data_IF_185118622970
#
_entry.id   IF_185118622970
#
_cell.length_a   1.000
_cell.length_b   1.000
_cell.length_c   1.000
_cell.angle_alpha   90.00
_cell.angle_beta   90.00
_cell.angle_gamma   90.00
#
_symmetry.space_group_name_H-M   'P 1'
#
loop_
_entity.id
_entity.type
_entity.pdbx_description
1 polymer ?
#
# COMPACT_ATOMS: atom_id res chain seq x y z
N UNK A 1 1.78 -13.68 10.18
CA UNK A 1 0.89 -13.57 11.57
C UNK A 1 1.81 -12.49 12.38
N UNK A 2 2.62 -11.92 12.08
CA UNK A 2 3.46 -10.93 12.76
C UNK A 2 2.87 -9.58 12.26
N UNK A 3 2.83 -9.29 11.22
CA UNK A 3 2.19 -7.82 11.05
C UNK A 3 1.23 -7.04 11.38
N UNK A 4 0.10 -8.07 11.25
CA UNK A 4 -0.68 -7.46 12.02
C UNK A 4 -1.14 -7.01 13.61
N UNK A 5 0.19 -7.57 14.33
CA UNK A 5 0.49 -6.94 15.61
C UNK A 5 1.16 -6.41 15.53
N UNK A 6 2.15 -6.30 14.68
CA UNK A 6 2.84 -4.69 14.85
C UNK A 6 2.89 -3.97 14.22
N UNK A 7 2.03 -3.60 13.49
CA UNK A 7 1.32 -2.50 12.17
C UNK A 7 2.38 -2.51 11.79
N UNK A 8 3.51 -3.51 10.80
CA UNK A 8 3.95 -3.44 9.60
C UNK A 8 4.29 -4.15 8.57
N UNK A 9 5.26 -3.25 7.87
CA UNK A 9 4.76 -4.70 6.44
C UNK A 9 6.18 -3.82 6.02
N UNK A 10 7.17 -4.46 4.84
CA UNK A 10 7.97 -4.80 4.31
C UNK A 10 7.84 -4.21 3.30
N UNK A 11 9.08 -3.46 2.86
CA UNK A 11 9.35 -3.18 1.41
C UNK A 11 10.79 -3.01 0.83
N UNK A 12 10.89 -3.45 -0.40
CA UNK A 12 12.56 -3.98 -0.76
C UNK A 12 12.20 -3.52 -1.85
N UNK A 13 13.59 -2.61 -1.98
CA UNK A 13 14.25 -1.81 -3.34
C UNK A 13 14.59 -0.39 -3.07
N UNK A 14 15.01 0.08 -3.90
CA UNK A 14 15.90 1.27 -3.97
C UNK A 14 14.39 2.33 -4.49
N UNK A 15 14.08 2.54 -5.41
CA UNK A 15 13.10 2.84 -5.79
C UNK A 15 11.76 3.15 -4.79
N UNK A 16 11.41 2.10 -4.67
CA UNK A 16 10.00 1.88 -3.61
C UNK A 16 10.65 2.84 -2.27
N UNK A 17 11.45 2.39 -1.79
CA UNK A 17 11.71 3.40 -0.73
C UNK A 17 11.67 5.08 -0.83
N UNK A 18 12.44 5.37 -1.83
CA UNK A 18 12.27 6.94 -2.18
C UNK A 18 10.99 7.29 -2.33
N UNK A 19 9.88 6.77 -2.81
CA UNK A 19 8.58 7.01 -2.55
C UNK A 19 8.03 6.83 -1.33
N UNK A 20 8.65 6.08 -0.80
CA UNK A 20 7.88 5.84 0.46
C UNK A 20 8.32 7.25 1.38
N UNK A 21 9.62 7.65 1.07
CA UNK A 21 10.12 8.75 1.59
C UNK A 21 9.53 9.93 1.09
N UNK A 22 9.42 10.14 -0.30
CA UNK A 22 8.79 11.21 -1.15
C UNK A 22 7.03 11.27 -0.35
N UNK A 23 6.52 10.25 -0.14
CA UNK A 23 5.02 9.98 0.33
C UNK A 23 5.01 10.13 1.93
N UNK A 24 6.21 10.59 2.54
CA UNK A 24 6.01 10.93 4.04
C UNK A 24 5.80 9.55 4.58
N UNK A 25 5.92 8.57 4.31
CA UNK A 25 5.60 6.98 5.16
C UNK A 25 6.39 6.84 6.20
N UNK A 26 5.78 6.41 7.17
CA UNK A 26 6.80 6.07 8.87
C UNK A 26 7.52 5.32 8.33
N UNK A 27 8.87 4.98 8.13
CA UNK A 27 9.89 4.30 7.84
C UNK A 27 9.98 4.34 9.31
N UNK A 28 9.90 2.96 10.05
CA UNK A 28 10.77 2.23 11.23
C UNK A 28 12.52 2.52 11.14
N UNK A 29 12.90 1.38 10.35
CA UNK A 29 14.06 1.70 10.04
C UNK A 29 14.21 0.62 8.76
N UNK A 30 15.72 0.93 8.04
CA UNK A 30 15.94 0.40 6.74
C UNK A 30 17.14 -0.85 7.02
N UNK A 31 17.42 -1.77 6.30
CA UNK A 31 18.61 -2.57 6.05
C UNK A 31 19.11 -1.94 4.93
N UNK A 32 20.60 -2.30 4.83
CA UNK A 32 21.13 -2.47 3.55
C UNK A 32 22.80 -3.31 3.56
N UNK A 33 22.94 -3.70 2.96
CA UNK A 33 24.40 -4.79 2.71
C UNK A 33 25.09 -3.89 1.95
N UNK A 34 26.65 -4.41 2.11
CA UNK A 34 27.88 -4.23 1.67
C UNK A 34 27.94 -2.97 0.49
N UNK A 35 27.07 -3.69 -0.53
CA UNK A 35 26.63 -3.27 -1.69
C UNK A 35 26.26 -2.17 -2.64
N UNK A 36 25.15 -2.11 -1.42
CA UNK A 36 24.18 -0.95 -1.10
C UNK A 36 24.80 0.37 -0.75
N UNK A 37 25.56 -0.08 0.53
CA UNK A 37 26.45 0.93 0.92
C UNK A 37 27.47 1.72 -0.13
N UNK A 38 28.54 1.14 -0.63
CA UNK A 38 29.39 1.36 -1.30
C UNK A 38 28.99 2.34 -2.69
N UNK A 39 27.74 2.41 -2.99
CA UNK A 39 27.33 2.81 -4.49
C UNK A 39 27.68 4.50 -4.08
N UNK A 40 28.17 4.87 -5.12
CA UNK A 40 27.96 6.77 -5.06
C UNK A 40 26.82 6.79 -5.01
N UNK A 41 25.69 6.75 -6.20
CA UNK A 41 24.57 7.06 -6.23
C UNK A 41 23.79 6.87 -5.10
N UNK A 42 23.80 5.53 -3.91
CA UNK A 42 23.10 5.93 -2.95
C UNK A 42 23.67 7.11 -1.88
N UNK A 43 24.76 7.35 -1.90
CA UNK A 43 25.05 8.32 -0.98
C UNK A 43 23.88 9.42 -0.20
N UNK A 44 23.36 10.47 -1.52
CA UNK A 44 22.22 11.48 -0.85
C UNK A 44 21.13 10.57 -0.54
N UNK A 45 20.62 9.82 -0.86
CA UNK A 45 19.96 8.93 -0.27
C UNK A 45 19.55 8.36 1.33
N UNK A 46 21.35 7.87 1.55
CA UNK A 46 21.43 7.51 3.18
C UNK A 46 21.83 8.92 4.28
N UNK A 47 21.95 10.07 3.22
CA UNK A 47 22.03 11.16 3.91
C UNK A 47 20.78 11.79 4.40
N UNK A 48 20.01 11.30 3.78
CA UNK A 48 18.33 12.02 3.44
C UNK A 48 17.88 10.71 4.85
N UNK A 49 17.86 9.72 4.81
CA UNK A 49 17.73 8.68 5.91
C UNK A 49 18.43 9.57 7.73
N UNK A 50 19.19 9.77 7.50
CA UNK A 50 19.94 10.30 8.72
C UNK A 50 19.37 11.44 8.65
N UNK A 51 19.55 12.83 8.16
CA UNK A 51 18.66 13.74 7.86
C UNK A 51 17.14 13.17 8.80
N UNK A 52 16.66 12.93 8.39
CA UNK A 52 15.21 12.00 9.03
C UNK A 52 14.84 11.03 10.09
N UNK A 53 16.45 11.28 10.94
CA UNK A 53 16.26 10.01 12.12
C UNK A 53 16.14 8.46 11.92
N UNK A 54 15.90 8.39 10.53
CA UNK A 54 15.88 6.87 10.28
C UNK A 54 16.84 6.06 10.23
N UNK A 55 16.49 4.91 11.38
CA UNK A 55 17.83 4.07 11.82
C UNK A 55 18.19 3.38 10.67
N UNK A 56 19.07 3.21 10.21
CA UNK A 56 20.08 2.41 9.25
C UNK A 56 20.87 1.02 9.66
N UNK A 57 20.31 -0.06 9.61
CA UNK A 57 20.96 -1.07 10.02
C UNK A 57 21.61 -2.22 8.84
N UNK A 58 23.28 -2.06 8.53
CA UNK A 58 24.52 -2.63 8.34
C UNK A 58 24.47 -4.38 8.17
N UNK A 59 24.21 -4.75 7.25
CA UNK A 59 24.18 -5.95 7.40
C UNK A 59 25.29 -7.00 6.22
N UNK A 60 25.76 -7.85 6.14
CA UNK A 60 26.76 -8.63 5.43
C UNK A 60 25.28 -9.11 3.92
N UNK A 61 26.16 -9.25 2.81
CA UNK A 61 25.27 -9.63 1.83
C UNK A 61 24.65 -11.20 1.91
N UNK A 62 25.59 -12.26 2.76
CA UNK A 62 24.84 -13.24 2.62
C UNK A 62 23.44 -13.40 3.95
N UNK A 63 24.19 -12.55 5.02
CA UNK A 63 22.22 -12.30 5.90
C UNK A 63 21.14 -11.21 5.38
N UNK A 64 21.94 -10.70 4.19
CA UNK A 64 20.52 -9.39 3.33
C UNK A 64 20.25 -10.91 2.10
N UNK A 65 20.71 -11.60 1.79
CA UNK A 65 20.36 -12.19 1.00
C UNK A 65 19.04 -13.59 1.67
N UNK A 66 19.32 -14.00 2.88
CA UNK A 66 18.45 -14.63 3.99
C UNK A 66 16.94 -13.91 4.23
N UNK A 67 17.34 -12.42 4.02
CA UNK A 67 16.08 -11.19 4.36
C UNK A 67 15.15 -11.37 3.22
N UNK A 68 15.54 -11.62 1.97
CA UNK A 68 14.75 -11.35 0.90
C UNK A 68 14.08 -12.39 0.10
N UNK A 69 13.35 -12.42 -0.98
CA UNK A 69 12.43 -13.21 -1.18
C UNK A 69 12.67 -13.23 -2.67
N UNK A 70 13.81 -11.97 -2.92
CA UNK A 70 14.13 -11.90 -4.38
C UNK A 70 15.64 -12.41 -5.02
N UNK A 71 15.49 -13.23 -5.98
CA UNK A 71 16.69 -13.32 -6.71
C UNK A 71 17.80 -12.48 -6.84
N UNK A 72 17.15 -11.34 -7.03
CA UNK A 72 18.20 -9.93 -7.39
C UNK A 72 17.82 -8.73 -6.66
N UNK A 73 18.40 -8.89 -5.55
CA UNK A 73 17.65 -7.87 -4.19
C UNK A 73 18.80 -7.04 -4.84
N UNK A 74 18.31 -5.58 -4.52
CA UNK A 74 18.62 -4.56 -4.53
C UNK A 74 19.89 -4.04 -3.50
N UNK A 75 19.86 -4.78 -2.26
CA UNK A 75 20.65 -4.39 -1.58
C UNK A 75 19.82 -2.89 -0.06
N UNK A 76 18.85 -3.74 -0.14
CA UNK A 76 17.75 -2.17 0.51
C UNK A 76 16.53 -2.87 0.84
N UNK A 77 16.09 -3.15 2.12
CA UNK A 77 15.12 -3.26 2.93
C UNK A 77 14.06 -2.37 3.92
N UNK A 78 13.23 -1.84 3.99
CA UNK A 78 12.76 -0.92 4.58
C UNK A 78 11.58 -1.69 5.24
N UNK A 79 11.20 -1.00 6.80
CA UNK A 79 10.30 -1.46 7.68
C UNK A 79 9.28 -0.20 7.70
N UNK A 80 7.78 -0.32 7.29
CA UNK A 80 7.13 0.95 7.44
C UNK A 80 6.02 0.13 8.23
N UNK A 81 5.41 1.61 9.32
CA UNK A 81 4.55 1.28 9.91
C UNK A 81 3.07 1.96 9.79
N UNK A 82 2.50 0.96 9.40
CA UNK A 82 0.39 1.59 9.25
C UNK A 82 -0.11 1.77 10.49
N UNK A 83 -1.17 2.29 10.15
CA UNK A 83 -2.05 2.63 10.95
C UNK A 83 -3.63 1.77 10.57
N UNK A 84 -3.90 1.00 11.20
CA UNK A 84 -5.16 0.02 11.00
C UNK A 84 -6.10 1.02 10.84
N UNK A 85 -6.66 1.00 9.91
CA UNK A 85 -8.12 1.71 9.24
C UNK A 85 -9.65 1.08 9.55
N UNK A 86 -10.42 2.06 9.90
CA UNK A 86 -11.46 1.52 10.13
C UNK A 86 -12.79 2.08 9.41
N UNK A 87 -13.86 1.99 9.17
CA UNK A 87 -15.00 2.34 8.28
C UNK A 87 -15.27 3.86 8.82
N UNK A 88 -15.33 3.76 10.18
CA UNK A 88 -15.87 4.77 11.33
C UNK A 88 -14.86 5.95 11.64
N UNK A 89 -13.98 5.11 11.54
CA UNK A 89 -12.26 6.42 11.62
C UNK A 89 -12.07 7.22 10.29
N UNK A 90 -12.27 6.62 9.50
CA UNK A 90 -11.59 6.79 8.26
C UNK A 90 -12.69 6.87 7.18
N UNK A 91 -13.79 6.98 6.93
CA UNK A 91 -14.55 7.60 6.43
C UNK A 91 -15.58 8.65 6.96
N UNK A 92 -15.46 9.89 6.59
CA UNK A 92 -15.88 10.95 7.35
C UNK A 92 -17.39 11.68 5.83
N UNK A 93 -18.10 12.09 6.79
CA UNK A 93 -19.39 12.93 5.50
C UNK A 93 -18.52 13.50 4.59
N UNK A 94 -17.31 13.64 4.35
CA UNK A 94 -16.79 14.79 3.19
C UNK A 94 -16.32 13.82 2.37
N UNK A 95 -16.14 12.57 2.54
CA UNK A 95 -15.64 11.56 1.21
C UNK A 95 -16.96 11.12 0.31
N UNK A 96 -17.02 11.86 -0.96
CA UNK A 96 -17.76 11.96 -2.03
C UNK A 96 -17.57 10.46 -3.04
N UNK A 97 -16.37 9.92 -3.17
CA UNK A 97 -16.25 9.12 -3.58
C UNK A 97 -15.04 7.31 -3.49
N UNK A 98 -16.15 6.89 -2.91
CA UNK A 98 -15.49 5.42 -2.20
C UNK A 98 -15.50 4.28 -3.44
N UNK A 99 -14.24 3.82 -3.73
CA UNK A 99 -14.20 2.46 -4.15
C UNK A 99 -14.12 1.19 -3.51
N UNK A 100 -15.53 0.59 -3.85
CA UNK A 100 -15.39 -1.41 -3.09
C UNK A 100 -14.68 -1.93 -4.02
N UNK A 101 -13.85 -2.93 -3.70
CA UNK A 101 -13.32 -3.77 -4.30
C UNK A 101 -13.16 -5.10 -4.10
N UNK A 102 -14.06 -5.78 -4.42
CA UNK A 102 -14.79 -7.23 -4.28
C UNK A 102 -13.58 -8.59 -4.86
N UNK A 103 -13.11 -9.42 -4.05
CA UNK A 103 -12.64 -10.47 -4.46
C UNK A 103 -11.25 -10.38 -5.62
N UNK A 104 -10.46 -9.46 -5.41
CA UNK A 104 -9.29 -8.76 -6.66
C UNK A 104 -8.65 -9.83 -5.80
N UNK A 105 -7.94 -11.14 -6.81
CA UNK A 105 -7.05 -11.49 -6.18
C UNK A 105 -5.79 -11.63 -6.71
N UNK A 106 -5.53 -11.25 -8.40
CA UNK A 106 -4.27 -10.66 -8.82
C UNK A 106 -3.65 -9.83 -7.79
N UNK A 107 -2.17 -9.90 -7.87
CA UNK A 107 -1.62 -8.54 -6.85
C UNK A 107 -1.28 -7.35 -7.84
N UNK A 108 -1.20 -7.67 -9.11
CA UNK A 108 -0.69 -6.81 -10.46
C UNK A 108 -1.99 -5.94 -10.81
N UNK A 109 -3.37 -6.37 -10.94
CA UNK A 109 -4.47 -5.77 -10.81
C UNK A 109 -4.67 -4.90 -9.90
N UNK A 110 -4.73 -5.19 -8.38
CA UNK A 110 -4.82 -4.65 -7.08
C UNK A 110 -3.87 -3.60 -7.53
N UNK A 111 -2.97 -3.62 -7.46
CA UNK A 111 -1.80 -2.34 -7.38
C UNK A 111 -2.35 -1.57 -8.80
N UNK A 112 -2.50 -1.93 -9.42
CA UNK A 112 -2.81 -0.78 -10.82
C UNK A 112 -4.32 -0.08 -10.53
N UNK A 113 -5.12 -0.95 -9.77
CA UNK A 113 -6.55 -0.49 -9.14
C UNK A 113 -6.31 0.74 -8.35
N UNK A 114 -5.22 0.19 -7.31
CA UNK A 114 -4.64 1.38 -6.16
C UNK A 114 -4.24 2.69 -6.76
N UNK A 115 -3.67 2.45 -7.96
CA UNK A 115 -2.62 3.65 -8.80
C UNK A 115 -3.76 4.59 -9.18
N UNK A 116 -4.74 3.73 -10.04
CA UNK A 116 -5.59 4.43 -11.13
C UNK A 116 -6.64 5.34 -10.07
N UNK A 117 -7.24 4.76 -9.14
CA UNK A 117 -8.17 5.09 -7.90
C UNK A 117 -7.21 6.26 -7.52
N UNK A 118 -6.19 6.18 -7.11
CA UNK A 118 -5.30 7.33 -6.44
C UNK A 118 -5.59 8.89 -7.54
N UNK A 119 -4.49 8.42 -8.80
CA UNK A 119 -4.66 9.30 -10.06
C UNK A 119 -6.69 9.96 -10.03
N UNK A 120 -7.58 9.33 -10.01
CA UNK A 120 -8.37 9.49 -10.22
C UNK A 120 -9.16 10.37 -9.03
N UNK A 121 -8.44 10.64 -7.65
CA UNK A 121 -9.15 11.64 -6.61
C UNK A 121 -10.53 10.28 -6.17
N UNK A 122 -10.22 9.07 -6.30
CA UNK A 122 -10.91 8.24 -5.06
C UNK A 122 -10.39 8.90 -3.86
N UNK A 123 -11.72 8.95 -2.84
CA UNK A 123 -10.96 9.38 -1.30
C UNK A 123 -10.46 8.48 -0.40
N UNK A 124 -11.20 6.91 -0.83
CA UNK A 124 -10.99 5.88 -0.17
C UNK A 124 -11.48 4.50 -0.87
N UNK A 125 -10.65 4.11 -0.68
CA UNK A 125 -10.58 2.14 -1.36
C UNK A 125 -11.19 0.97 0.01
N UNK A 126 -12.14 0.85 -0.26
CA UNK A 126 -13.04 -0.74 0.79
C UNK A 126 -12.51 -1.78 -0.24
N UNK A 127 -11.23 -2.68 0.27
CA UNK A 127 -11.03 -4.04 0.68
C UNK A 127 -11.63 -4.99 0.53
N UNK A 128 -12.43 -5.60 0.35
CA UNK A 128 -12.98 -6.95 0.97
C UNK A 128 -12.70 -8.06 1.10
N UNK A 129 -12.96 -8.91 1.85
CA UNK A 129 -12.77 -9.78 2.90
C UNK A 129 -12.24 -11.05 1.38
N UNK A 130 -11.11 -11.82 0.81
CA UNK A 130 -11.07 -12.52 -0.35
C UNK A 130 -10.38 -11.35 -1.08
N UNK A 131 -9.77 -10.41 -0.83
CA UNK A 131 -8.84 -9.70 -1.92
C UNK A 131 -7.41 -10.00 -1.61
N UNK A 132 -6.93 -10.34 -2.48
CA UNK A 132 -5.31 -10.14 -2.12
C UNK A 132 -5.10 -9.17 -1.14
N UNK A 133 -3.70 -9.65 -0.68
CA UNK A 133 -3.24 -8.58 0.76
C UNK A 133 -2.56 -7.91 0.12
N UNK A 134 -3.12 -6.40 0.56
CA UNK A 134 -2.63 -5.39 -0.50
C UNK A 134 -0.97 -5.20 0.26
N UNK A 135 -0.69 -5.41 1.18
CA UNK A 135 0.92 -5.47 1.71
C UNK A 135 1.63 -6.01 1.22
N UNK A 136 1.39 -7.24 -0.08
CA UNK A 136 1.59 -8.57 -0.78
C UNK A 136 3.18 -7.52 -1.52
N UNK A 137 4.41 -8.06 -1.61
CA UNK A 137 5.44 -7.00 -2.18
C UNK A 137 4.88 -6.59 -3.42
N UNK A 138 4.44 -7.82 -4.58
CA UNK A 138 4.20 -7.19 -5.67
C UNK A 138 3.30 -6.31 -5.65
N UNK A 139 2.10 -6.13 -4.70
CA UNK A 139 0.87 -5.11 -4.78
C UNK A 139 1.33 -3.91 -4.89
N UNK A 140 2.39 -3.96 -3.41
CA UNK A 140 3.26 -2.76 -3.33
C UNK A 140 3.95 -2.00 -3.89
N UNK A 141 4.62 -3.09 -5.06
CA UNK A 141 5.53 -2.26 -6.32
C UNK A 141 4.47 -2.12 -7.20
N UNK A 142 3.28 -2.87 -7.58
CA UNK A 142 2.37 -2.09 -8.58
C UNK A 142 1.62 -0.98 -7.97
N UNK A 143 1.32 -0.55 -7.65
CA UNK A 143 0.83 0.35 -6.68
C UNK A 143 1.66 2.02 -7.42
N UNK A 144 2.76 1.76 -7.23
CA UNK A 144 4.28 3.07 -7.90
C UNK A 144 3.87 4.17 -6.38
N UNK A 145 3.97 3.64 -5.17
CA UNK A 145 3.92 4.53 -4.34
C UNK A 145 2.78 4.95 -3.64
N UNK A 146 1.58 4.75 -4.35
CA UNK A 146 0.15 5.38 -4.46
C UNK A 146 -0.39 4.35 -2.76
N UNK A 147 -0.05 3.21 -2.26
CA UNK A 147 -0.63 2.59 -1.15
C UNK A 147 0.29 3.43 -0.04
N UNK A 148 0.76 4.54 -0.09
CA UNK A 148 1.33 5.42 1.06
C UNK A 148 0.07 6.07 1.69
N UNK A 149 0.09 7.02 0.58
CA UNK A 149 -0.88 8.58 0.79
C UNK A 149 -2.81 7.58 0.60
N UNK A 150 -2.56 6.88 -0.09
CA UNK A 150 -4.24 6.60 -0.48
C UNK A 150 -5.23 5.83 0.99
N UNK A 151 -5.93 6.28 1.23
CA UNK A 151 -6.79 5.50 2.34
C UNK A 151 -7.26 4.21 1.68
N UNK A 152 -6.68 2.98 2.17
CA UNK A 152 -7.25 1.73 2.02
C UNK A 152 -7.98 0.76 3.75
N UNK A 153 -9.00 0.73 3.27
CA UNK A 153 -10.18 -0.12 4.45
C UNK A 153 -9.60 -1.69 4.40
N UNK A 154 -9.46 -2.45 5.25
CA UNK A 154 -10.06 -3.71 5.10
C UNK A 154 -10.98 -3.95 5.86
N UNK A 155 -12.09 -4.93 5.16
CA UNK A 155 -13.32 -5.19 5.97
C UNK A 155 -14.36 -6.40 5.22
N UNK A 156 -15.62 -6.99 5.85
CA UNK A 156 -16.25 -7.87 5.54
C UNK A 156 -16.81 -7.38 4.46
N UNK A 157 -17.95 -8.07 3.45
CA UNK A 157 -18.98 -7.11 2.56
C UNK A 157 -20.21 -6.65 3.26
N UNK A 158 -20.54 -7.62 4.71
CA UNK A 158 -21.82 -6.89 5.58
C UNK A 158 -21.40 -5.60 5.94
N UNK A 159 -19.93 -5.45 6.91
CA UNK A 159 -19.92 -4.26 7.26
C UNK A 159 -19.67 -3.03 6.38
N UNK A 160 -19.15 -3.22 5.35
CA UNK A 160 -18.95 -2.07 4.40
C UNK A 160 -20.48 -1.65 3.94
N UNK A 161 -21.48 -2.39 3.46
CA UNK A 161 -22.85 -2.05 2.99
C UNK A 161 -23.39 -1.48 4.13
N UNK A 162 -23.51 -2.21 5.31
CA UNK A 162 -24.54 -1.38 6.61
C UNK A 162 -23.84 -0.43 6.82
N UNK A 163 -22.48 -0.11 7.21
CA UNK A 163 -21.61 1.44 7.30
C UNK A 163 -22.29 2.24 6.07
N UNK A 164 -21.80 1.93 4.28
CA UNK A 164 -22.35 3.08 3.62
C UNK A 164 -24.02 3.31 3.69
N UNK A 165 -24.90 2.37 3.94
CA UNK A 165 -26.17 2.29 3.91
C UNK A 165 -26.54 3.17 4.83
N UNK A 166 -26.17 3.11 6.16
CA UNK A 166 -26.13 4.36 7.28
C UNK A 166 -25.45 5.54 7.10
N UNK A 167 -24.70 5.75 6.35
CA UNK A 167 -24.38 7.31 6.21
C UNK A 167 -24.54 7.47 4.45
N UNK A 168 -25.90 7.05 4.17
CA UNK A 168 -26.32 7.66 3.11
C UNK A 168 -25.38 7.66 1.89
N UNK A 169 -24.73 6.71 1.42
CA UNK A 169 -23.89 6.65 0.42
C UNK A 169 -24.60 5.65 -0.90
N UNK A 170 -24.87 6.16 -1.83
CA UNK A 170 -25.51 5.93 -2.34
C UNK A 170 -24.44 4.59 -3.71
N UNK A 171 -25.21 3.32 -3.99
CA UNK A 171 -24.19 1.88 -4.12
C UNK A 171 -24.44 1.53 -5.68
N UNK A 172 -23.32 2.22 -6.42
CA UNK A 172 -23.77 1.58 -7.97
C UNK A 172 -22.33 0.12 -8.16
N UNK A 173 -22.75 -0.66 -8.43
CA UNK A 173 -22.19 -2.25 -8.56
C UNK A 173 -21.98 -2.01 -10.19
N UNK A 174 -21.00 -2.32 -11.26
CA UNK A 174 -20.74 -3.13 -12.24
C UNK A 174 -20.88 -4.49 -12.07
N UNK A 175 -21.49 -5.17 -13.08
CA UNK A 175 -21.91 -6.53 -13.16
C UNK A 175 -22.02 -7.03 -14.39
N UNK A 176 -21.51 -8.15 -15.23
CA UNK A 176 -21.17 -8.97 -16.52
C UNK A 176 -22.37 -8.88 -17.20
N UNK A 177 -23.61 -9.17 -16.57
CA UNK A 177 -25.01 -9.69 -16.91
C UNK A 177 -26.23 -8.60 -17.16
N UNK A 178 -25.48 -6.97 -16.91
CA UNK A 178 -26.79 -5.95 -17.32
C UNK A 178 -26.11 -5.36 -18.76
N UNK A 179 -27.77 -4.81 -18.89
CA UNK A 179 -27.88 -3.78 -20.33
C UNK A 179 -27.83 -2.39 -19.99
N UNK A 180 -27.98 -2.28 -18.89
CA UNK A 180 -27.43 -1.12 -18.06
C UNK A 180 -26.25 -0.11 -18.48
N UNK A 181 -25.79 0.83 -19.15
CA UNK A 181 -25.05 1.40 -19.33
C UNK A 181 -24.36 2.62 -18.26
N UNK A 182 -23.27 2.86 -17.73
CA UNK A 182 -22.96 4.12 -17.35
C UNK A 182 -23.59 5.35 -16.96
N UNK A 183 -23.97 6.05 -17.81
CA UNK A 183 -24.89 6.90 -18.65
C UNK A 183 -25.97 6.98 -18.36
N UNK A 184 -26.65 5.70 -17.68
CA UNK A 184 -28.03 5.47 -17.26
C UNK A 184 -28.44 5.75 -15.67
N UNK A 185 -27.02 5.57 -15.04
CA UNK A 185 -27.23 5.52 -13.63
C UNK A 185 -27.32 7.17 -13.21
N UNK A 186 -28.83 7.44 -12.75
CA UNK A 186 -29.12 8.33 -12.48
C UNK A 186 -29.30 8.22 -10.69
#
# INVERSE_FOLDING_TARGET
KNRNKESKFIIEGYRILTLAIECRAKLDYVFINEDFEKKQEHKEFLETLKKKDIRVYKTTNKIFEDLTDTENTQGIIGVVKFKQRTLEKNLTDDNRFVLILDRIQDPGNMGTIIRTADAAGVDAIIALKGCVDIYNPKVIRSTMGSIFDMNIIQTTQDEAVDFLKANNFDIVSSYLHTESYYNETT
#
